data_IF_182288654798
#
_entry.id   IF_182288654798
#
_cell.length_a   1.000
_cell.length_b   1.000
_cell.length_c   1.000
_cell.angle_alpha   90.00
_cell.angle_beta   90.00
_cell.angle_gamma   90.00
#
_symmetry.space_group_name_H-M   'P 1'
#
loop_
_entity.id
_entity.type
_entity.pdbx_description
1 polymer ?
#
# COMPACT_ATOMS: atom_id res chain seq x y z
N UNK A 1 -19.63 14.39 2.67
CA UNK A 1 -18.17 13.76 3.52
C UNK A 1 -17.00 14.92 3.07
N UNK A 2 -16.43 15.08 3.86
CA UNK A 2 -15.48 15.92 3.46
C UNK A 2 -14.26 15.03 2.88
N UNK A 3 -14.19 14.69 1.89
CA UNK A 3 -13.17 14.29 1.18
C UNK A 3 -11.58 14.84 0.67
N UNK A 4 -10.91 15.17 1.99
CA UNK A 4 -9.36 15.53 2.21
C UNK A 4 -9.29 15.04 0.76
N UNK A 5 -8.50 15.98 -0.19
CA UNK A 5 -7.66 15.41 -1.62
C UNK A 5 -6.46 14.84 -1.77
N UNK A 6 -6.91 13.44 -0.69
CA UNK A 6 -5.57 12.58 -0.49
C UNK A 6 -5.68 11.84 -1.38
N UNK A 7 -4.56 11.78 -2.84
CA UNK A 7 -4.28 10.67 -3.61
C UNK A 7 -3.33 9.55 -3.78
N UNK A 8 -3.72 8.43 -3.52
CA UNK A 8 -2.44 7.38 -3.06
C UNK A 8 -2.72 6.54 -4.50
N UNK A 9 -1.55 6.08 -5.11
CA UNK A 9 -1.48 5.68 -5.83
C UNK A 9 0.17 4.68 -5.73
N UNK A 10 -0.44 3.30 -6.58
CA UNK A 10 0.59 2.24 -6.04
C UNK A 10 1.04 1.25 -7.33
N UNK A 11 2.24 1.07 -7.15
CA UNK A 11 3.47 0.58 -8.51
C UNK A 11 3.93 -0.77 -8.25
N UNK A 12 3.07 -1.96 -8.35
CA UNK A 12 3.92 -2.99 -8.01
C UNK A 12 4.54 -3.41 -9.13
N UNK A 13 6.26 -4.41 -8.97
CA UNK A 13 6.95 -4.71 -9.66
C UNK A 13 7.14 -6.56 -9.42
N UNK A 14 7.42 -6.78 -9.92
CA UNK A 14 8.01 -8.35 -9.58
C UNK A 14 9.40 -8.52 -9.35
N UNK A 15 10.04 -9.27 -8.45
CA UNK A 15 11.30 -9.85 -8.48
C UNK A 15 12.19 -10.76 -8.70
N UNK A 16 12.28 -11.71 -9.59
CA UNK A 16 12.65 -12.53 -10.57
C UNK A 16 13.67 -12.92 -9.59
N UNK A 17 14.87 -12.11 -9.40
CA UNK A 17 16.21 -12.29 -8.31
C UNK A 17 15.82 -13.20 -7.47
N UNK A 18 14.75 -12.36 -6.33
CA UNK A 18 14.31 -13.05 -5.20
C UNK A 18 13.12 -13.86 -5.32
N UNK A 19 12.67 -14.57 -6.15
CA UNK A 19 11.78 -15.07 -6.55
C UNK A 19 12.32 -16.65 -7.15
N UNK A 20 11.83 -17.62 -6.55
CA UNK A 20 11.82 -19.19 -6.77
C UNK A 20 11.01 -20.03 -7.10
N UNK A 21 10.20 -20.11 -8.31
CA UNK A 21 8.82 -21.07 -8.40
C UNK A 21 9.74 -21.90 -8.02
N UNK A 22 10.28 -22.99 -7.87
CA UNK A 22 10.55 -24.58 -7.51
C UNK A 22 10.17 -24.30 -5.32
N UNK A 23 10.44 -23.14 -5.20
CA UNK A 23 10.19 -23.06 -3.87
C UNK A 23 8.63 -22.24 -3.31
N UNK A 24 7.66 -22.68 -4.21
CA UNK A 24 6.73 -21.12 -4.50
C UNK A 24 6.86 -19.88 -3.57
N UNK A 25 8.12 -19.45 -3.95
CA UNK A 25 8.16 -18.37 -3.92
C UNK A 25 8.18 -16.86 -4.64
N UNK A 26 7.19 -16.08 -4.60
CA UNK A 26 7.07 -15.01 -5.48
C UNK A 26 7.03 -13.78 -4.64
N UNK A 27 8.47 -13.18 -4.61
CA UNK A 27 8.62 -11.70 -4.09
C UNK A 27 8.07 -10.75 -5.27
N UNK A 28 7.58 -9.51 -4.79
CA UNK A 28 7.43 -8.59 -5.58
C UNK A 28 7.88 -7.00 -4.70
N UNK A 29 7.47 -6.25 -5.33
CA UNK A 29 7.94 -5.00 -4.87
C UNK A 29 6.87 -4.58 -4.72
N UNK A 30 6.28 -3.17 -4.29
CA UNK A 30 5.22 -2.14 -4.39
C UNK A 30 5.72 -0.96 -3.92
N UNK A 31 5.80 0.50 -4.95
CA UNK A 31 6.09 1.45 -4.67
C UNK A 31 4.84 2.64 -4.55
N UNK A 32 4.88 2.83 -3.22
CA UNK A 32 3.18 3.54 -2.59
C UNK A 32 3.60 5.08 -2.91
N UNK A 33 2.79 5.92 -3.64
CA UNK A 33 3.07 7.35 -3.34
C UNK A 33 1.30 7.88 -2.74
N UNK A 34 1.71 8.87 -1.66
CA UNK A 34 0.43 9.17 -0.67
C UNK A 34 0.88 10.97 -1.24
N UNK A 35 -0.08 11.50 -2.20
CA UNK A 35 -0.30 13.06 -2.32
C UNK A 35 -1.08 13.99 -1.47
N UNK A 36 -0.73 15.03 -0.96
CA UNK A 36 -1.94 15.70 0.24
C UNK A 36 -2.23 16.90 -0.95
N UNK A 37 -3.11 16.89 -1.57
CA UNK A 37 -3.93 17.91 -2.20
C UNK A 37 -4.78 18.40 -1.06
N UNK A 38 -5.21 18.61 0.01
CA UNK A 38 -5.31 19.13 0.91
C UNK A 38 -4.79 20.46 1.65
N UNK A 39 -5.62 21.21 1.94
CA UNK A 39 -4.74 22.76 2.47
C UNK A 39 -4.30 22.90 4.00
N UNK A 40 -3.96 21.22 4.46
CA UNK A 40 -3.41 21.23 6.31
C UNK A 40 -2.70 20.25 5.78
N UNK A 41 -1.34 19.87 6.40
CA UNK A 41 -0.51 18.79 6.56
C UNK A 41 -1.48 17.76 7.55
N UNK A 42 -1.09 16.64 6.63
CA UNK A 42 -2.01 15.23 7.20
C UNK A 42 -0.84 14.05 7.44
N UNK A 43 -1.12 14.08 8.78
CA UNK A 43 0.05 12.25 9.30
C UNK A 43 -0.41 10.81 9.09
N UNK A 44 0.66 9.92 8.45
CA UNK A 44 0.01 9.14 8.25
C UNK A 44 0.46 8.11 9.32
N UNK A 45 -1.19 7.54 10.27
CA UNK A 45 -0.47 7.18 11.86
C UNK A 45 -0.81 5.26 11.59
N UNK A 46 -1.25 4.73 10.46
CA UNK A 46 -0.89 3.76 10.66
C UNK A 46 -1.59 3.34 8.95
N UNK A 47 -1.18 1.91 9.01
CA UNK A 47 -2.13 1.22 7.95
C UNK A 47 -2.77 0.41 8.17
N UNK A 48 -3.88 -0.52 7.01
CA UNK A 48 -4.35 -2.16 6.98
C UNK A 48 -4.05 -2.54 5.85
N UNK A 49 -3.61 -3.93 5.65
CA UNK A 49 -3.76 -4.59 4.45
C UNK A 49 -4.04 -6.00 4.01
N UNK A 50 -5.19 -5.97 3.13
CA UNK A 50 -5.92 -7.39 2.97
C UNK A 50 -5.40 -7.70 1.95
N UNK A 51 -4.59 -9.19 1.69
CA UNK A 51 -3.90 -9.57 0.57
C UNK A 51 -4.39 -10.67 0.70
N UNK A 52 -5.09 -11.25 -1.24
CA UNK A 52 -5.89 -11.97 -1.61
C UNK A 52 -4.83 -12.54 -2.29
N UNK A 53 -4.31 -13.98 -2.24
CA UNK A 53 -3.78 -14.82 -2.82
C UNK A 53 -4.36 -15.38 -3.61
N UNK A 54 -3.55 -16.24 -5.35
CA UNK A 54 -4.23 -16.66 -5.97
C UNK A 54 -5.06 -17.99 -5.92
N UNK A 55 -5.04 -18.67 -4.56
CA UNK A 55 -5.70 -20.10 -3.85
C UNK A 55 -7.49 -18.91 -3.74
N UNK A 56 -7.55 -17.71 -3.12
CA UNK A 56 -8.65 -17.18 -2.68
C UNK A 56 -8.39 -17.20 -0.93
N UNK A 57 -7.22 -17.99 -0.48
CA UNK A 57 -7.00 -17.47 0.37
C UNK A 57 -6.53 -16.16 1.08
N UNK A 58 -7.16 -15.32 2.28
CA UNK A 58 -6.70 -14.03 2.88
C UNK A 58 -6.20 -13.41 3.59
N UNK A 59 -4.76 -13.02 3.87
CA UNK A 59 -4.20 -12.26 4.93
C UNK A 59 -4.33 -10.74 4.89
N UNK A 60 -4.50 -10.90 6.48
CA UNK A 60 -4.68 -8.94 6.82
C UNK A 60 -3.54 -8.71 7.69
N UNK A 61 -2.81 -7.53 7.29
CA UNK A 61 -1.80 -6.98 7.97
C UNK A 61 -2.19 -5.74 8.26
N UNK A 62 -1.74 -5.25 9.64
CA UNK A 62 -2.24 -4.05 10.62
C UNK A 62 -0.55 -3.73 11.59
N UNK A 63 -0.97 -1.80 11.31
CA UNK A 63 0.65 -2.00 12.01
C UNK A 63 0.60 -0.26 11.92
N UNK A 64 1.70 0.31 12.75
CA UNK A 64 1.70 1.35 12.76
C UNK A 64 3.14 2.15 11.57
N UNK A 65 1.93 3.34 11.08
CA UNK A 65 2.87 3.87 9.87
C UNK A 65 3.55 3.06 9.08
N UNK A 66 4.11 3.48 8.14
CA UNK A 66 4.60 2.82 7.10
C UNK A 66 6.18 2.74 6.97
N UNK A 67 6.62 1.71 6.76
CA UNK A 67 8.19 1.23 6.85
C UNK A 67 9.26 2.12 7.73
N UNK A 68 8.73 1.68 9.09
CA UNK A 68 9.24 2.05 10.60
C UNK A 68 8.56 3.95 10.38
N UNK A 69 8.10 4.86 9.92
CA UNK A 69 7.68 5.54 10.05
C UNK A 69 6.38 6.11 10.02
N UNK A 70 5.92 6.99 10.51
CA UNK A 70 4.58 8.10 10.46
C UNK A 70 5.14 9.69 10.07
N UNK A 71 4.97 9.37 8.24
CA UNK A 71 5.29 10.64 7.99
C UNK A 71 4.11 11.66 7.96
N UNK A 72 4.93 13.18 8.47
CA UNK A 72 4.31 14.28 8.45
C UNK A 72 3.95 14.91 7.04
N UNK A 73 3.04 15.09 6.15
CA UNK A 73 2.45 15.22 4.45
C UNK A 73 2.19 16.40 4.42
N UNK A 74 3.15 17.49 4.33
CA UNK A 74 2.01 19.05 4.19
C UNK A 74 1.30 19.46 2.54
N UNK A 75 0.88 20.95 2.65
CA UNK A 75 -0.21 20.71 1.55
C UNK A 75 0.71 20.67 0.25
N UNK A 76 0.10 19.68 -0.66
CA UNK A 76 1.04 19.82 -1.84
C UNK A 76 1.80 19.04 -2.23
N UNK A 77 2.51 18.67 -1.21
CA UNK A 77 3.23 17.29 -0.79
C UNK A 77 3.06 16.02 -1.10
N UNK A 78 4.08 15.10 -1.18
CA UNK A 78 3.78 13.87 -1.65
C UNK A 78 5.14 13.21 -0.77
N UNK A 79 4.47 12.09 0.03
CA UNK A 79 5.17 10.91 0.60
C UNK A 79 5.41 9.53 -0.37
N UNK A 80 6.78 9.42 -0.54
CA UNK A 80 6.72 7.93 -1.64
C UNK A 80 7.54 6.71 -0.67
N UNK A 81 7.36 5.37 -0.60
CA UNK A 81 8.24 5.01 0.04
C UNK A 81 7.44 3.17 -1.02
N UNK A 82 8.70 2.21 -0.76
CA UNK A 82 8.48 1.29 -1.35
C UNK A 82 8.72 0.08 -0.48
N UNK A 83 7.80 -1.16 -0.61
CA UNK A 83 7.93 -2.07 0.69
C UNK A 83 7.58 -3.36 -0.33
N UNK A 84 8.17 -4.58 0.86
CA UNK A 84 7.76 -6.04 0.08
C UNK A 84 6.96 -6.52 0.29
N UNK A 85 6.41 -7.68 -0.58
CA UNK A 85 5.44 -8.81 -0.28
C UNK A 85 5.66 -10.08 -1.02
N UNK A 86 5.81 -11.20 0.05
CA UNK A 86 6.01 -12.27 -0.31
C UNK A 86 4.75 -13.07 -0.96
N UNK A 87 4.78 -14.19 -1.35
CA UNK A 87 3.17 -14.70 -1.97
C UNK A 87 3.70 -16.13 -2.04
N UNK A 88 3.05 -16.99 -1.91
CA UNK A 88 3.07 -18.51 -2.41
C UNK A 88 2.86 -18.70 -3.68
N UNK A 89 2.07 -18.22 -4.33
CA UNK A 89 1.34 -18.08 -5.58
C UNK A 89 1.93 -16.74 -6.38
N UNK A 90 2.26 -17.24 -7.83
CA UNK A 90 2.32 -16.30 -8.86
C UNK A 90 1.50 -15.04 -9.14
N UNK A 91 0.35 -14.85 -8.41
CA UNK A 91 -0.65 -13.83 -8.83
C UNK A 91 -1.16 -13.74 -7.04
N UNK A 92 -1.48 -12.48 -7.27
CA UNK A 92 -2.51 -11.94 -5.65
C UNK A 92 -2.72 -10.65 -6.04
N UNK A 93 -3.78 -10.57 -4.90
CA UNK A 93 -4.67 -9.30 -4.96
C UNK A 93 -4.16 -8.29 -3.64
N UNK A 94 -3.57 -7.07 -3.43
CA UNK A 94 -3.68 -6.27 -2.20
C UNK A 94 -4.33 -5.08 -2.39
N UNK A 95 -4.96 -5.07 -1.41
CA UNK A 95 -5.91 -3.66 -1.46
C UNK A 95 -5.85 -3.39 0.31
N UNK A 96 -5.95 -1.95 0.39
CA UNK A 96 -5.77 -1.49 2.05
C UNK A 96 -6.61 -0.07 2.49
N UNK A 97 -6.26 0.31 3.63
CA UNK A 97 -6.31 1.45 4.11
C UNK A 97 -5.20 2.43 5.19
N UNK A 98 -5.14 3.63 4.95
CA UNK A 98 -4.53 4.30 5.70
C UNK A 98 -5.14 5.06 6.62
N UNK A 99 -4.87 5.05 7.81
CA UNK A 99 -5.48 5.81 8.40
C UNK A 99 -4.44 7.29 8.67
N UNK A 100 -5.28 8.39 8.82
CA UNK A 100 -4.40 9.73 8.75
C UNK A 100 -4.98 10.48 9.48
N UNK A 101 -4.19 11.34 10.39
CA UNK A 101 -4.52 12.16 11.13
C UNK A 101 -4.42 13.62 10.29
N UNK A 102 -5.68 14.89 10.35
CA UNK A 102 -5.19 16.19 9.64
C UNK A 102 -4.78 16.78 11.38
N UNK A 103 -3.88 17.53 10.91
CA UNK A 103 -2.97 18.06 12.22
C UNK A 103 -3.81 19.43 12.30
N UNK A 104 -4.83 20.00 11.66
CA UNK A 104 -5.27 21.22 11.95
C UNK A 104 -6.56 21.24 12.81
N UNK A 105 -7.65 20.22 12.45
CA UNK A 105 -8.73 19.45 13.23
C UNK A 105 -8.00 18.77 14.29
N UNK A 106 -6.87 18.26 13.98
CA UNK A 106 -6.90 17.32 15.21
C UNK A 106 -7.96 15.77 14.82
N UNK A 107 -8.95 15.58 13.71
CA UNK A 107 -9.24 14.51 12.97
C UNK A 107 -8.79 13.61 12.59
N UNK A 108 -9.00 12.03 12.88
CA UNK A 108 -8.45 10.97 12.29
C UNK A 108 -9.30 10.85 10.86
N UNK A 109 -9.07 9.91 10.23
CA UNK A 109 -9.89 9.80 9.01
C UNK A 109 -9.14 8.61 8.46
N UNK A 110 -9.91 8.09 7.65
CA UNK A 110 -9.85 7.05 6.47
C UNK A 110 -9.20 7.20 5.16
N UNK A 111 -8.02 6.77 4.11
CA UNK A 111 -8.44 6.74 3.00
C UNK A 111 -7.69 5.34 2.31
N UNK A 112 -8.51 4.69 1.30
CA UNK A 112 -8.38 4.12 0.83
C UNK A 112 -7.11 3.67 0.21
N UNK A 113 -6.25 2.32 0.07
CA UNK A 113 -5.36 2.12 -0.90
C UNK A 113 -5.83 1.44 -2.06
N UNK A 114 -5.75 2.34 -3.72
CA UNK A 114 -6.42 1.28 -4.62
C UNK A 114 -6.06 0.22 -4.68
N UNK A 115 -7.01 -1.56 -4.99
CA UNK A 115 -6.75 -2.56 -4.86
C UNK A 115 -5.77 -2.68 -6.49
N UNK A 116 -4.57 -3.52 -5.96
CA UNK A 116 -3.68 -3.99 -6.62
C UNK A 116 -3.27 -4.75 -7.14
N UNK A 117 -3.04 -5.36 -8.17
CA UNK A 117 -2.69 -7.30 -8.84
C UNK A 117 -1.09 -7.28 -8.58
N UNK A 118 -0.89 -8.09 -8.14
CA UNK A 118 0.95 -8.52 -7.77
C UNK A 118 0.50 -9.70 -8.87
N UNK A 119 1.46 -9.63 -10.21
CA UNK A 119 1.44 -10.77 -10.74
C UNK A 119 2.63 -10.71 -11.68
N UNK A 120 3.47 -12.43 -12.01
CA UNK A 120 4.31 -12.30 -13.00
C UNK A 120 4.20 -11.90 -14.14
N UNK A 121 5.20 -11.76 -14.49
CA UNK A 121 4.71 -10.86 -16.28
C UNK A 121 4.71 -12.12 -17.09
N UNK A 122 3.96 -11.60 -17.84
CA UNK A 122 3.58 -12.52 -19.22
C UNK A 122 2.85 -13.76 -18.72
N UNK A 123 2.24 -13.83 -17.50
CA UNK A 123 1.00 -15.31 -17.23
C UNK A 123 -0.30 -14.25 -17.29
N UNK A 124 -0.26 -14.95 -18.22
CA UNK A 124 -2.38 -15.00 -19.14
C UNK A 124 -2.98 -16.02 -18.33
N UNK A 125 -3.89 -15.65 -17.94
CA UNK A 125 -4.68 -16.54 -17.17
C UNK A 125 -5.93 -16.96 -17.83
#
# INVERSE_FOLDING_TARGET
MSDLAIDVTVTPEYRAEESSEAESRFVFSYTVSVHNGSPHSVQLMARYWKITHGSGEHQEVRGKGVVGQQPLIGPGQQFRYTSRAMLQTPVGVMEGVYTLLDTSTQRVFEVAVPTFRLAVPYQLH
#
